data_IF_502913972106
#
_entry.id   IF_502913972106
#
_cell.length_a   1.000
_cell.length_b   1.000
_cell.length_c   1.000
_cell.angle_alpha   90.00
_cell.angle_beta   90.00
_cell.angle_gamma   90.00
#
_symmetry.space_group_name_H-M   'P 1'
#
loop_
_entity.id
_entity.type
_entity.pdbx_description
1 polymer ?
#
# COMPACT_ATOMS: atom_id res chain seq x y z
N UNK A 1 11.67 10.87 13.82
CA UNK A 1 13.34 10.71 13.80
C UNK A 1 13.68 9.26 14.99
N UNK A 2 13.88 8.34 15.43
CA UNK A 2 14.54 7.28 16.20
C UNK A 2 15.52 6.68 15.74
N UNK A 3 16.88 6.97 16.94
CA UNK A 3 17.84 6.74 16.77
C UNK A 3 17.62 5.30 16.69
N UNK A 4 18.68 4.48 16.13
CA UNK A 4 18.66 2.92 16.68
C UNK A 4 20.43 2.35 17.59
N UNK A 5 19.97 1.09 17.87
CA UNK A 5 20.91 1.09 18.85
C UNK A 5 22.77 1.25 18.66
N UNK A 6 23.00 0.93 16.92
CA UNK A 6 24.05 1.07 16.09
C UNK A 6 24.54 2.55 15.87
N UNK A 7 23.20 3.66 16.68
CA UNK A 7 23.24 4.87 16.06
C UNK A 7 23.33 6.07 14.60
N UNK A 8 22.38 4.76 13.94
CA UNK A 8 21.94 4.33 12.94
C UNK A 8 20.43 5.70 12.70
N UNK A 9 20.18 6.76 12.12
CA UNK A 9 19.10 7.57 12.18
C UNK A 9 17.85 6.69 11.23
N UNK A 10 16.39 6.79 11.94
CA UNK A 10 15.48 5.96 11.28
C UNK A 10 14.59 7.07 11.32
N UNK A 11 14.01 6.78 10.09
CA UNK A 11 12.70 8.69 9.76
C UNK A 11 11.59 7.25 9.53
N UNK A 12 10.53 7.05 10.46
CA UNK A 12 9.15 6.68 10.63
C UNK A 12 8.38 7.28 10.09
N UNK A 13 7.05 7.08 9.48
CA UNK A 13 5.98 8.55 9.14
C UNK A 13 5.14 7.22 9.48
N UNK A 14 4.17 7.59 10.49
CA UNK A 14 3.03 7.00 10.74
C UNK A 14 2.14 7.27 10.21
N UNK A 15 0.58 6.84 9.40
CA UNK A 15 0.12 7.56 8.11
C UNK A 15 -1.21 6.58 8.61
N UNK A 16 -2.44 6.95 8.71
CA UNK A 16 -3.92 6.39 8.06
C UNK A 16 -4.73 6.75 7.47
N UNK A 17 -4.86 6.22 6.24
CA UNK A 17 -5.65 7.28 5.27
C UNK A 17 -6.95 7.17 4.91
N UNK A 18 -7.80 7.49 4.77
CA UNK A 18 -9.02 7.64 4.67
C UNK A 18 -9.61 6.06 4.21
N UNK A 19 -10.43 5.87 4.87
CA UNK A 19 -11.09 4.30 4.83
C UNK A 19 -12.17 3.87 4.23
N UNK A 20 -12.90 5.22 3.60
CA UNK A 20 -14.08 5.81 3.00
C UNK A 20 -13.72 5.04 1.35
N UNK A 21 -14.73 4.21 0.55
CA UNK A 21 -14.65 3.78 -0.58
C UNK A 21 -13.55 2.65 -1.30
N UNK A 22 -13.67 1.82 0.26
CA UNK A 22 -12.59 0.49 0.46
C UNK A 22 -12.87 -0.16 -0.61
N UNK A 23 -11.80 -0.61 -1.59
CA UNK A 23 -12.22 -1.06 -2.56
C UNK A 23 -12.06 -2.91 -2.73
N UNK A 24 -11.73 -3.44 -1.89
CA UNK A 24 -11.74 -4.96 -1.44
C UNK A 24 -13.28 -5.37 -1.83
N UNK A 25 -14.33 -4.36 -0.30
CA UNK A 25 -15.51 -4.58 -0.43
C UNK A 25 -16.62 -4.22 -1.62
N UNK A 26 -16.04 -3.00 -2.37
CA UNK A 26 -16.51 -3.35 -3.90
C UNK A 26 -16.29 -4.21 -4.79
N UNK A 27 -15.37 -4.82 -4.71
CA UNK A 27 -14.99 -6.15 -5.49
C UNK A 27 -15.64 -7.16 -4.49
N UNK A 28 -15.75 -7.38 -3.88
CA UNK A 28 -16.18 -8.30 -3.16
C UNK A 28 -17.87 -8.79 -3.27
N UNK A 29 -18.46 -7.78 -3.11
CA UNK A 29 -19.43 -7.34 -2.74
C UNK A 29 -20.99 -6.92 -4.68
N UNK A 30 -19.86 -7.70 -5.60
CA UNK A 30 -19.84 -7.06 -6.61
C UNK A 30 -20.59 -5.50 -7.34
N UNK A 31 -20.36 -4.80 -6.42
CA UNK A 31 -20.75 -3.22 -6.63
C UNK A 31 -19.30 -2.63 -7.68
N UNK A 32 -18.47 -3.16 -8.35
CA UNK A 32 -17.55 -2.43 -9.13
C UNK A 32 -17.79 -3.41 -10.27
N UNK A 33 -18.22 -2.74 -11.78
CA UNK A 33 -17.91 -3.72 -13.18
C UNK A 33 -16.21 -3.98 -13.53
N UNK A 34 -16.06 -3.10 -13.17
CA UNK A 34 -14.53 -3.44 -13.43
C UNK A 34 -13.43 -2.83 -13.09
N UNK A 35 -12.10 -3.27 -13.48
CA UNK A 35 -10.71 -2.94 -12.21
C UNK A 35 -10.22 -1.82 -12.09
N UNK A 36 -10.64 -1.07 -13.40
CA UNK A 36 -10.71 0.49 -13.88
C UNK A 36 -11.68 1.15 -12.86
N UNK A 37 -13.01 0.71 -12.44
CA UNK A 37 -13.59 1.85 -11.39
C UNK A 37 -13.34 1.36 -10.11
N UNK A 38 -12.72 0.26 -9.46
CA UNK A 38 -11.99 0.30 -7.94
C UNK A 38 -10.67 1.10 -8.37
N UNK A 39 -10.12 1.06 -9.45
CA UNK A 39 -8.97 1.93 -9.47
C UNK A 39 -9.34 3.64 -9.13
N UNK A 40 -10.27 4.06 -10.26
CA UNK A 40 -10.88 5.22 -9.89
C UNK A 40 -11.20 5.34 -8.47
N UNK A 41 -12.45 4.37 -7.82
CA UNK A 41 -12.30 4.61 -6.92
C UNK A 41 -11.46 4.75 -5.78
N UNK A 42 -10.21 4.02 -5.86
CA UNK A 42 -8.71 4.49 -5.20
C UNK A 42 -8.48 5.87 -5.36
N UNK A 43 -8.39 6.51 -6.08
CA UNK A 43 -7.74 7.81 -6.54
C UNK A 43 -9.17 8.92 -5.85
N UNK A 44 -10.18 8.53 -6.03
CA UNK A 44 -11.17 9.55 -5.31
C UNK A 44 -11.77 9.29 -3.74
N UNK A 45 -11.09 8.58 -3.42
CA UNK A 45 -10.97 8.02 -1.77
C UNK A 45 -10.59 9.54 -1.33
N UNK A 46 -8.94 9.81 -2.06
CA UNK A 46 -8.09 10.53 -1.64
C UNK A 46 -6.44 9.66 -1.11
N UNK A 47 -6.50 8.42 -1.29
CA UNK A 47 -5.75 7.57 -0.24
C UNK A 47 -4.47 7.91 -1.22
N UNK A 48 -4.10 8.43 -2.84
CA UNK A 48 -3.21 7.95 -3.32
C UNK A 48 -2.44 9.68 -3.42
N UNK A 49 -3.38 10.80 -3.35
CA UNK A 49 -2.97 12.11 -2.69
C UNK A 49 -2.10 11.80 -1.46
N UNK A 50 -2.70 11.20 -0.37
CA UNK A 50 -1.71 10.55 0.86
C UNK A 50 -0.81 10.31 0.49
N UNK A 51 -0.37 9.24 -0.34
CA UNK A 51 0.76 8.36 -0.75
C UNK A 51 1.60 9.74 -1.49
N UNK A 52 0.92 10.39 -2.45
CA UNK A 52 1.69 11.64 -2.86
C UNK A 52 2.33 12.31 -2.24
N UNK A 53 1.31 13.12 -1.23
CA UNK A 53 2.40 13.74 0.16
C UNK A 53 3.18 13.42 1.04
N UNK A 54 3.53 11.78 1.32
CA UNK A 54 4.37 11.70 1.78
C UNK A 54 5.30 11.18 1.19
N UNK A 55 5.59 10.81 -0.30
CA UNK A 55 6.54 11.00 -1.10
C UNK A 55 7.06 12.02 -1.67
N UNK A 56 6.29 13.45 -2.05
CA UNK A 56 6.97 14.70 -2.00
C UNK A 56 7.15 15.65 -0.64
N UNK A 57 6.93 14.79 0.00
CA UNK A 57 7.34 15.36 1.56
C UNK A 57 9.03 15.50 1.87
N UNK A 58 9.16 17.37 1.43
CA UNK A 58 10.81 17.30 1.90
C UNK A 58 11.62 16.77 2.63
N UNK A 59 11.41 16.45 3.47
CA UNK A 59 12.50 15.59 4.91
C UNK A 59 12.44 13.99 3.96
N UNK A 60 11.29 13.37 3.56
CA UNK A 60 11.32 11.66 3.13
C UNK A 60 12.39 11.78 1.54
N UNK A 61 12.13 13.15 1.05
CA UNK A 61 12.59 13.41 -0.61
C UNK A 61 14.41 13.52 0.45
N UNK A 62 14.85 14.09 1.15
CA UNK A 62 15.97 14.42 1.70
C UNK A 62 16.64 13.14 2.71
N UNK A 63 16.04 12.25 2.93
CA UNK A 63 16.32 10.90 3.43
C UNK A 63 17.11 9.89 2.56
N UNK A 64 15.97 9.77 1.82
CA UNK A 64 16.17 8.91 0.43
C UNK A 64 17.24 8.89 -0.47
N UNK A 65 17.54 10.88 -0.60
CA UNK A 65 18.72 11.33 -1.33
C UNK A 65 20.10 10.93 -0.78
N UNK A 66 20.14 10.90 0.71
CA UNK A 66 21.01 10.73 1.54
C UNK A 66 21.21 8.86 1.82
N UNK A 67 20.48 8.90 1.20
CA UNK A 67 20.22 6.73 1.21
C UNK A 67 20.10 6.30 2.83
N UNK A 68 19.65 7.54 3.77
CA UNK A 68 19.41 6.86 5.03
C UNK A 68 17.84 6.05 5.19
N UNK A 69 17.42 5.53 5.83
CA UNK A 69 15.85 4.43 5.79
C UNK A 69 15.04 5.27 6.36
N UNK A 70 13.65 5.10 5.32
CA UNK A 70 12.92 5.79 5.67
C UNK A 70 11.55 4.70 5.66
N UNK A 71 10.85 4.72 6.75
CA UNK A 71 9.83 3.36 7.05
C UNK A 71 8.42 4.25 6.98
N UNK A 72 7.46 3.88 6.46
CA UNK A 72 6.20 4.18 5.94
C UNK A 72 5.61 3.19 6.69
N UNK A 73 4.46 2.97 7.67
CA UNK A 73 3.29 2.32 8.29
C UNK A 73 2.38 2.95 8.94
N UNK A 74 1.41 2.04 9.26
CA UNK A 74 0.18 2.49 9.72
C UNK A 74 -0.96 1.96 9.29
N UNK A 75 -2.01 2.37 9.25
CA UNK A 75 -3.70 1.92 8.11
C UNK A 75 -3.49 2.85 6.99
N UNK A 76 -2.98 2.25 5.79
CA UNK A 76 -3.16 2.92 4.59
C UNK A 76 -4.52 2.86 3.69
N UNK A 77 -5.41 1.87 4.35
CA UNK A 77 -6.56 1.35 3.81
C UNK A 77 -6.68 0.81 2.30
N UNK A 78 -5.62 0.54 2.00
CA UNK A 78 -5.48 0.09 0.78
C UNK A 78 -4.48 -1.49 0.68
N UNK A 79 -4.99 -2.18 -0.50
CA UNK A 79 -4.04 -3.48 -0.59
C UNK A 79 -3.02 -3.11 -0.99
N UNK A 80 -1.61 -4.29 -0.71
CA UNK A 80 -0.87 -4.57 -2.08
C UNK A 80 -1.54 -4.75 -3.17
N UNK A 81 -0.68 -3.95 -4.20
CA UNK A 81 -0.62 -4.74 -5.60
C UNK A 81 -0.32 -5.93 -5.89
N UNK A 82 0.73 -6.39 -5.41
CA UNK A 82 1.62 -7.58 -5.38
C UNK A 82 0.64 -8.93 -4.28
N UNK A 83 -0.80 -8.13 -4.24
CA UNK A 83 -1.37 -9.77 -3.37
C UNK A 83 -2.99 -9.89 -4.47
N UNK A 84 -3.15 -8.67 -5.24
CA UNK A 84 -3.99 -8.49 -6.18
C UNK A 84 -3.30 -9.02 -7.23
N UNK A 85 -3.12 -10.42 -7.86
CA UNK A 85 -2.45 -11.27 -9.19
C UNK A 85 -3.66 -12.01 -9.30
N UNK A 86 -3.11 -12.55 -10.81
CA UNK A 86 -3.28 -13.34 -11.32
C UNK A 86 -3.31 -15.02 -10.39
N UNK A 87 -2.48 -14.73 -9.66
CA UNK A 87 -2.19 -16.17 -8.86
C UNK A 87 -2.77 -16.58 -8.05
N UNK A 88 -3.72 -15.25 -7.12
CA UNK A 88 -4.30 -15.07 -6.17
C UNK A 88 -5.87 -14.56 -6.46
N UNK A 89 -6.64 -14.55 -7.53
CA UNK A 89 -7.46 -13.78 -8.48
C UNK A 89 -8.49 -14.38 -8.06
N UNK A 90 -8.72 -16.09 -7.19
CA UNK A 90 -9.57 -16.85 -6.76
C UNK A 90 -9.90 -16.39 -5.50
N UNK A 91 -9.16 -16.17 -4.30
CA UNK A 91 -9.39 -15.32 -3.30
C UNK A 91 -10.23 -14.05 -3.31
N UNK A 92 -10.14 -13.05 -4.69
CA UNK A 92 -10.26 -11.58 -4.07
C UNK A 92 -11.85 -11.82 -5.23
N UNK A 93 -12.39 -12.23 -5.36
CA UNK A 93 -13.38 -12.66 -6.21
C UNK A 93 -13.21 -12.56 -7.72
N UNK A 94 -12.22 -13.32 -8.06
CA UNK A 94 -11.83 -13.59 -9.56
C UNK A 94 -11.21 -12.09 -10.26
N UNK A 95 -11.06 -10.65 -9.39
CA UNK A 95 -10.30 -9.57 -9.39
C UNK A 95 -8.77 -9.84 -9.83
N UNK A 96 -8.57 -9.13 -10.45
CA UNK A 96 -6.60 -8.48 -10.29
C UNK A 96 -7.00 -7.14 -10.55
N UNK A 97 -6.00 -6.62 -9.57
CA UNK A 97 -6.01 -5.07 -9.78
C UNK A 97 -4.73 -4.66 -8.72
N UNK A 98 -4.03 -3.52 -9.15
CA UNK A 98 -2.69 -2.77 -9.33
C UNK A 98 -3.47 -1.69 -8.72
N UNK A 99 -3.54 -2.08 -7.31
CA UNK A 99 -3.37 -0.60 -6.33
C UNK A 99 -2.72 0.23 -6.28
N UNK A 100 -3.42 1.62 -6.26
CA UNK A 100 -2.38 2.46 -7.11
C UNK A 100 -1.28 3.24 -6.28
N UNK A 101 -2.03 3.20 -4.43
CA UNK A 101 -1.08 3.25 -3.35
C UNK A 101 0.30 2.33 -3.26
N UNK A 102 -0.26 1.71 -3.40
CA UNK A 102 1.41 0.32 -2.87
C UNK A 102 2.07 0.16 -4.16
N UNK A 103 1.52 0.59 -5.47
CA UNK A 103 2.38 0.63 -6.68
C UNK A 103 3.26 2.28 -6.80
N UNK A 104 2.89 3.49 -6.07
CA UNK A 104 3.48 4.42 -6.22
C UNK A 104 4.28 4.41 -5.33
N UNK A 105 4.36 4.04 -3.86
CA UNK A 105 5.71 3.75 -3.37
C UNK A 105 6.68 2.44 -3.82
N UNK A 106 6.50 1.67 -4.34
CA UNK A 106 7.49 0.40 -4.76
C UNK A 106 8.29 1.60 -6.47
N UNK A 107 7.89 1.98 -6.99
CA UNK A 107 7.81 2.92 -8.14
C UNK A 107 9.12 4.08 -7.27
N UNK A 108 8.21 4.63 -6.34
CA UNK A 108 9.29 5.18 -5.18
C UNK A 108 10.26 5.08 -4.57
N UNK A 109 10.89 3.76 -4.63
CA UNK A 109 12.09 2.80 -4.46
C UNK A 109 11.47 2.09 -2.89
N UNK A 110 10.79 2.16 -2.42
CA UNK A 110 10.41 1.74 -1.26
C UNK A 110 9.59 -0.06 -1.34
N UNK A 111 9.90 -0.85 -0.45
CA UNK A 111 9.98 -2.12 -0.83
C UNK A 111 8.46 -2.29 0.53
N UNK A 112 7.93 -3.10 0.00
CA UNK A 112 6.78 -3.97 1.32
C UNK A 112 7.23 -4.97 2.43
N UNK A 113 7.52 -4.63 3.15
CA UNK A 113 8.00 -5.35 4.13
C UNK A 113 7.86 -6.84 4.39
N UNK A 114 6.45 -6.96 4.41
CA UNK A 114 5.85 -8.02 4.05
C UNK A 114 5.89 -9.12 3.50
N UNK A 115 5.88 -8.78 1.90
CA UNK A 115 6.58 -9.26 0.86
C UNK A 115 8.19 -9.71 0.90
N UNK A 116 8.55 -8.64 1.32
CA UNK A 116 9.92 -9.08 1.10
C UNK A 116 10.16 -10.27 1.78
N UNK A 117 10.15 -10.52 2.97
CA UNK A 117 10.43 -11.96 3.93
C UNK A 117 9.08 -13.06 3.71
N UNK A 118 8.28 -12.35 2.75
CA UNK A 118 7.09 -13.60 2.59
C UNK A 118 7.01 -13.40 1.11
N UNK A 119 7.99 -13.75 0.18
CA UNK A 119 7.23 -13.12 -1.30
C UNK A 119 5.97 -13.67 -2.21
N UNK A 120 5.54 -15.07 -1.82
CA UNK A 120 4.80 -15.73 -2.31
C UNK A 120 3.33 -15.13 -1.47
N UNK A 121 2.68 -14.76 -2.35
CA UNK A 121 1.28 -14.02 -1.84
C UNK A 121 0.14 -15.30 -1.93
N UNK A 122 0.22 -16.54 -2.53
CA UNK A 122 -0.43 -17.56 -2.63
C UNK A 122 0.26 -18.50 -0.92
N UNK A 123 1.29 -18.78 -0.72
CA UNK A 123 1.89 -19.36 0.35
C UNK A 123 1.85 -18.98 1.64
N UNK A 124 1.56 -17.56 1.44
CA UNK A 124 1.65 -16.33 2.56
C UNK A 124 0.86 -14.95 2.66
N UNK A 125 -0.76 -15.42 2.43
CA UNK A 125 -1.39 -14.57 2.10
C UNK A 125 -1.45 -13.09 3.03
N UNK A 126 -1.47 -11.53 2.92
CA UNK A 126 -1.63 -10.69 3.59
C UNK A 126 -3.46 -10.98 4.00
N UNK A 127 -3.42 -10.42 5.29
CA UNK A 127 -4.38 -10.25 5.72
C UNK A 127 -5.65 -9.28 5.32
N UNK A 128 -6.53 -9.12 4.69
CA UNK A 128 -7.31 -8.26 4.59
C UNK A 128 -8.36 -8.73 4.87
N UNK A 129 -8.99 -7.73 6.60
CA UNK A 129 -9.77 -8.09 7.41
C UNK A 129 -11.10 -6.90 6.88
N UNK A 130 -12.58 -7.64 6.16
CA UNK A 130 -13.49 -6.72 5.69
C UNK A 130 -14.44 -6.20 7.18
N UNK A 131 -14.18 -6.36 7.95
CA UNK A 131 -14.74 -6.28 9.16
C UNK A 131 -14.66 -4.82 10.19
N UNK A 132 -13.54 -3.71 9.59
CA UNK A 132 -13.46 -2.65 9.74
C UNK A 132 -14.38 -1.03 9.66
#
# INVERSE_FOLDING_TARGET
MVETENQRPLLIWSAHFNFKMFGPVAAQLEMAITSEELISSEYRSGRVRNAEEILDHPLVNEWQRRGLPVVVAGDLNTPSHLDWTVATRKRHGDWVVRWPVTELFEKAGFHDAYRTIYPSAVINPGKCNLES
#
